data_IF_570971566098
#
_entry.id   IF_570971566098
#
_cell.length_a   1.000
_cell.length_b   1.000
_cell.length_c   1.000
_cell.angle_alpha   90.00
_cell.angle_beta   90.00
_cell.angle_gamma   90.00
#
_symmetry.space_group_name_H-M   'P 1'
#
loop_
_entity.id
_entity.type
_entity.pdbx_description
1 polymer ?
#
# COMPACT_ATOMS: atom_id res chain seq x y z
N UNK A 1 -2.05 -3.82 23.53
CA UNK A 1 -1.02 -4.44 23.34
C UNK A 1 -0.54 -4.35 21.61
N UNK A 2 0.40 -4.04 21.99
CA UNK A 2 1.11 -3.02 20.46
C UNK A 2 1.21 -4.28 19.28
N UNK A 3 0.54 -4.22 18.06
CA UNK A 3 0.35 -4.99 17.27
C UNK A 3 1.72 -4.70 16.63
N UNK A 4 2.60 -5.70 16.17
CA UNK A 4 3.72 -5.04 15.66
C UNK A 4 3.55 -5.73 14.28
N UNK A 5 4.22 -4.97 13.16
CA UNK A 5 3.64 -5.00 11.83
C UNK A 5 5.13 -5.03 11.50
N UNK A 6 5.16 -5.84 9.78
CA UNK A 6 5.98 -5.83 8.66
C UNK A 6 5.72 -4.26 7.47
N UNK A 7 6.78 -3.01 8.12
CA UNK A 7 6.94 -2.09 7.68
C UNK A 7 8.18 -2.04 6.48
N UNK A 8 7.80 -1.68 5.23
CA UNK A 8 8.60 -1.44 4.81
C UNK A 8 8.39 -0.61 3.38
N UNK A 9 8.43 -0.90 2.33
CA UNK A 9 8.14 -0.35 0.82
C UNK A 9 7.59 -1.30 -0.16
N UNK A 10 6.68 -0.79 -0.92
CA UNK A 10 6.03 -1.57 -1.93
C UNK A 10 6.32 -1.46 -2.80
N UNK A 11 6.55 -3.04 -3.27
CA UNK A 11 7.70 -3.63 -4.41
C UNK A 11 7.15 -4.35 -5.41
N UNK A 12 7.47 -4.54 -6.67
CA UNK A 12 7.16 -5.58 -7.59
C UNK A 12 7.96 -6.30 -8.21
N UNK A 13 8.17 -7.65 -8.37
CA UNK A 13 8.94 -8.69 -8.58
C UNK A 13 8.33 -9.33 -10.09
N UNK A 14 8.92 -10.01 -10.53
CA UNK A 14 8.67 -11.06 -11.95
C UNK A 14 9.09 -12.40 -11.49
N UNK A 15 8.22 -13.51 -11.19
CA UNK A 15 8.18 -14.60 -10.92
C UNK A 15 8.16 -15.93 -11.97
N UNK A 16 8.78 -17.08 -11.67
CA UNK A 16 8.25 -17.70 -12.58
C UNK A 16 6.60 -18.13 -12.96
N UNK A 17 5.90 -17.55 -11.79
CA UNK A 17 4.41 -17.54 -11.57
C UNK A 17 3.73 -16.20 -11.91
N UNK A 18 4.72 -15.49 -12.84
CA UNK A 18 4.36 -13.76 -13.39
C UNK A 18 4.70 -13.06 -12.12
N UNK A 19 3.91 -12.13 -12.36
CA UNK A 19 3.99 -10.79 -11.61
C UNK A 19 3.48 -10.64 -10.21
N UNK A 20 4.26 -10.58 -8.72
CA UNK A 20 4.52 -10.17 -7.66
C UNK A 20 4.46 -8.95 -6.78
N UNK A 21 3.37 -8.38 -6.15
CA UNK A 21 3.72 -7.52 -5.29
C UNK A 21 4.53 -7.87 -4.02
N UNK A 22 5.00 -6.99 -3.10
CA UNK A 22 5.92 -7.42 -1.98
C UNK A 22 6.27 -6.36 -1.28
N UNK A 23 5.81 -6.56 0.06
CA UNK A 23 7.31 -5.74 0.81
C UNK A 23 8.51 -5.37 0.94
N UNK A 24 8.99 -4.57 0.55
CA UNK A 24 10.41 -4.81 0.47
C UNK A 24 10.91 -4.26 1.79
N UNK A 25 11.50 -5.02 3.34
CA UNK A 25 11.40 -4.53 4.70
C UNK A 25 13.25 -4.15 4.92
N UNK A 26 13.04 -3.07 5.87
CA UNK A 26 14.68 -2.50 6.40
C UNK A 26 15.90 -3.75 6.48
N UNK A 27 15.43 -4.51 6.56
CA UNK A 27 16.55 -5.65 6.90
C UNK A 27 16.83 -6.38 5.49
N UNK A 28 15.97 -5.67 4.00
CA UNK A 28 16.62 -6.26 2.97
C UNK A 28 15.80 -7.45 2.61
N UNK A 29 14.60 -8.36 3.76
CA UNK A 29 13.73 -9.33 3.68
C UNK A 29 12.39 -8.93 2.38
N UNK A 30 12.05 -9.90 2.43
CA UNK A 30 10.75 -9.51 1.46
C UNK A 30 9.18 -10.24 1.72
N UNK A 31 8.06 -9.97 2.18
CA UNK A 31 7.14 -10.44 2.68
C UNK A 31 6.18 -10.22 1.40
N UNK A 32 5.85 -10.97 0.45
CA UNK A 32 4.93 -11.20 -0.36
C UNK A 32 3.29 -11.35 -0.13
N UNK A 33 2.71 -10.03 -1.14
CA UNK A 33 1.72 -9.64 -0.77
C UNK A 33 0.59 -10.80 -1.93
N UNK A 34 -0.76 -10.75 -0.88
CA UNK A 34 -1.55 -11.61 -1.46
C UNK A 34 -2.86 -11.07 -1.26
N UNK A 35 -4.11 -11.06 -2.61
CA UNK A 35 -4.92 -9.91 -2.38
C UNK A 35 -5.83 -10.64 -1.27
N UNK A 36 -6.68 -9.50 -1.03
CA UNK A 36 -7.15 -9.78 0.46
C UNK A 36 -6.62 -8.98 1.84
N UNK A 37 -5.19 -9.35 1.61
CA UNK A 37 -4.58 -9.12 3.18
C UNK A 37 -5.05 -7.40 3.53
N UNK A 38 -4.98 -7.10 4.59
CA UNK A 38 -5.28 -5.93 4.94
C UNK A 38 -4.42 -5.35 5.16
N UNK A 39 -3.82 -4.08 4.73
CA UNK A 39 -2.61 -3.55 4.73
C UNK A 39 -2.71 -1.67 4.69
N UNK A 40 -1.52 -1.28 5.43
CA UNK A 40 -1.48 0.11 5.95
C UNK A 40 -0.79 1.01 4.74
N UNK A 41 -1.04 2.12 4.53
CA UNK A 41 -0.42 3.11 3.88
C UNK A 41 -0.23 4.39 4.54
N UNK A 42 1.20 4.58 4.26
CA UNK A 42 1.58 5.74 4.85
C UNK A 42 1.08 6.89 3.68
N UNK A 43 0.11 7.45 4.02
CA UNK A 43 -0.25 8.85 3.58
C UNK A 43 0.65 10.40 3.96
N UNK A 44 0.37 11.15 3.53
CA UNK A 44 0.48 12.85 3.91
C UNK A 44 -0.69 13.65 3.60
N UNK A 45 -0.16 14.61 4.12
CA UNK A 45 -0.80 16.01 3.48
C UNK A 45 -0.12 17.36 3.48
N UNK A 46 -0.23 18.43 2.56
CA UNK A 46 0.51 19.54 2.24
C UNK A 46 0.18 20.89 3.51
N UNK A 47 1.43 20.54 4.42
CA UNK A 47 1.03 21.65 5.15
C UNK A 47 2.04 22.93 4.88
N UNK A 48 0.77 23.96 4.87
CA UNK A 48 1.18 25.25 4.74
C UNK A 48 2.26 25.91 5.29
N UNK A 49 3.61 26.47 4.86
CA UNK A 49 4.55 27.20 5.50
C UNK A 49 5.24 28.58 5.43
N UNK A 50 6.05 28.89 6.16
CA UNK A 50 6.23 30.21 5.50
C UNK A 50 7.63 30.64 3.88
N UNK A 51 7.34 29.46 3.05
CA UNK A 51 8.06 29.22 2.05
C UNK A 51 6.70 28.58 1.02
N UNK A 52 5.50 28.54 1.36
CA UNK A 52 4.85 28.07 0.74
C UNK A 52 3.79 26.68 1.45
N UNK A 53 4.21 25.62 0.94
CA UNK A 53 3.70 24.05 1.39
C UNK A 53 5.19 22.67 1.40
N UNK A 54 4.80 22.49 2.43
CA UNK A 54 5.86 21.14 2.34
C UNK A 54 4.65 19.93 2.37
N UNK A 55 5.34 18.80 2.10
CA UNK A 55 4.62 17.56 2.02
C UNK A 55 5.06 17.19 3.63
N UNK A 56 4.46 16.63 4.56
CA UNK A 56 4.19 15.61 5.83
C UNK A 56 3.82 14.46 5.92
N UNK A 57 4.26 13.28 5.66
CA UNK A 57 3.66 11.78 5.73
C UNK A 57 3.38 11.51 7.21
N UNK A 58 2.19 11.39 7.80
CA UNK A 58 1.75 10.85 9.09
C UNK A 58 0.63 10.43 9.41
N UNK A 59 -0.29 10.41 8.55
CA UNK A 59 -1.14 8.80 8.72
C UNK A 59 -1.00 7.61 7.61
N UNK A 60 -1.55 6.49 8.62
CA UNK A 60 -1.44 5.49 7.92
C UNK A 60 -2.92 5.01 7.59
N UNK A 61 -3.25 5.15 6.40
CA UNK A 61 -4.75 4.53 5.37
C UNK A 61 -4.60 3.02 5.70
N UNK A 62 -5.71 2.46 6.25
CA UNK A 62 -5.81 1.24 6.17
C UNK A 62 -6.85 0.78 5.26
N UNK A 63 -6.79 -0.37 4.51
CA UNK A 63 -7.22 -1.03 3.66
C UNK A 63 -7.35 -2.57 3.15
N UNK A 64 -7.74 -2.85 2.32
CA UNK A 64 -7.68 -4.10 1.58
C UNK A 64 -6.51 -3.88 0.30
N UNK A 65 -5.69 -5.02 0.48
CA UNK A 65 -5.09 -4.98 -0.69
C UNK A 65 -5.86 -5.49 -2.08
N UNK A 66 -5.46 -5.19 -2.92
CA UNK A 66 -5.93 -5.86 -4.04
C UNK A 66 -5.29 -6.03 -5.53
N UNK A 67 -4.64 -6.36 -5.84
CA UNK A 67 -3.74 -6.47 -7.73
C UNK A 67 -4.46 -6.79 -8.77
N UNK A 68 -3.88 -6.37 -9.72
CA UNK A 68 -3.96 -6.54 -10.89
C UNK A 68 -2.37 -6.84 -11.66
N UNK A 69 -2.16 -8.24 -11.52
CA UNK A 69 -1.22 -8.81 -11.96
C UNK A 69 -1.08 -9.66 -13.68
N UNK A 70 -2.11 -9.04 -14.08
CA UNK A 70 -1.86 -10.09 -15.70
C UNK A 70 -1.81 -9.11 -17.06
N UNK A 71 -1.30 -7.63 -16.62
CA UNK A 71 -0.63 -6.63 -17.42
C UNK A 71 0.78 -6.85 -17.39
N UNK A 72 1.36 -6.27 -18.60
CA UNK A 72 2.82 -5.51 -18.53
C UNK A 72 3.32 -4.45 -17.53
N UNK A 73 2.08 -4.46 -16.89
CA UNK A 73 2.30 -3.20 -15.79
C UNK A 73 1.05 -3.49 -14.90
N UNK A 74 1.79 -4.23 -13.51
CA UNK A 74 1.08 -4.91 -12.32
C UNK A 74 0.54 -3.69 -11.56
N UNK A 75 -0.66 -3.70 -11.43
CA UNK A 75 -1.34 -2.27 -10.11
C UNK A 75 -1.60 -3.22 -9.24
N UNK A 76 -0.98 -2.27 -8.16
CA UNK A 76 -1.37 -2.55 -6.93
C UNK A 76 -2.69 -1.26 -6.07
N UNK A 77 -3.94 -1.72 -5.58
CA UNK A 77 -5.12 -1.27 -5.27
C UNK A 77 -4.67 -1.16 -3.67
N UNK A 78 -5.26 0.06 -2.87
CA UNK A 78 -5.80 -0.02 -1.72
C UNK A 78 -6.97 0.35 -1.76
N UNK A 79 -8.42 -0.68 -1.33
CA UNK A 79 -9.54 -0.27 -1.31
C UNK A 79 -9.54 0.30 0.12
N UNK A 80 -10.48 1.38 -0.13
CA UNK A 80 -10.41 1.99 1.26
C UNK A 80 -12.01 2.32 2.23
N UNK A 81 -13.25 1.83 1.02
CA UNK A 81 -14.26 1.65 1.38
C UNK A 81 -14.91 1.36 -0.06
N UNK A 82 -16.64 1.86 0.19
CA UNK A 82 -17.44 1.56 -0.86
C UNK A 82 -18.55 2.90 -0.83
N UNK A 83 -18.12 3.59 -2.32
CA UNK A 83 -19.06 4.92 -1.95
C UNK A 83 -20.86 4.11 -2.38
N UNK A 84 -21.57 5.03 -1.24
CA UNK A 84 -23.18 4.79 -1.11
C UNK A 84 -23.92 5.45 -2.35
N UNK A 85 -25.14 5.29 -2.88
CA UNK A 85 -25.49 3.81 -3.21
C UNK A 85 -24.88 2.67 -3.27
N UNK A 86 -24.43 2.93 -4.63
CA UNK A 86 -24.30 1.88 -5.40
C UNK A 86 -23.31 0.96 -5.18
N UNK A 87 -22.45 1.28 -3.91
CA UNK A 87 -21.64 0.08 -3.57
C UNK A 87 -20.27 -0.04 -4.47
N UNK A 88 -19.94 1.07 -5.24
CA UNK A 88 -18.59 1.00 -5.89
C UNK A 88 -17.32 1.28 -4.60
N UNK A 89 -16.39 0.03 -5.44
CA UNK A 89 -14.99 0.73 -4.46
C UNK A 89 -14.35 1.40 -4.54
N UNK A 90 -14.07 2.52 -3.24
CA UNK A 90 -13.31 3.48 -3.14
C UNK A 90 -11.87 2.54 -3.12
N UNK A 91 -11.12 3.56 -3.72
CA UNK A 91 -9.49 2.70 -3.75
C UNK A 91 -8.73 3.91 -4.00
N UNK A 92 -6.86 3.76 -3.95
CA UNK A 92 -6.07 4.37 -4.37
C UNK A 92 -5.46 3.09 -5.24
N UNK A 93 -4.47 3.74 -6.28
CA UNK A 93 -3.54 2.76 -6.92
C UNK A 93 -2.19 3.40 -5.85
N UNK A 94 -1.89 2.13 -5.82
CA UNK A 94 -0.48 2.36 -5.02
C UNK A 94 0.62 2.37 -6.10
N UNK A 95 1.57 3.14 -6.09
CA UNK A 95 2.96 3.60 -6.62
C UNK A 95 3.48 2.59 -6.27
N UNK A 96 4.58 1.95 -7.10
CA UNK A 96 6.04 1.22 -6.17
C UNK A 96 6.80 2.30 -5.15
N UNK A 97 7.64 1.80 -4.41
CA UNK A 97 8.65 2.44 -3.35
C UNK A 97 7.29 3.63 -2.50
N UNK A 98 5.73 3.32 -2.55
CA UNK A 98 4.80 4.10 -1.36
C UNK A 98 5.61 3.32 -0.17
N UNK A 99 5.31 3.47 1.00
CA UNK A 99 5.53 3.04 2.18
C UNK A 99 4.59 2.65 2.79
N UNK A 100 4.52 1.21 3.24
CA UNK A 100 3.42 0.20 3.59
C UNK A 100 3.27 -0.68 4.90
N UNK A 101 2.54 -0.78 5.81
CA UNK A 101 2.85 -1.79 6.83
C UNK A 101 1.47 -2.71 6.81
N UNK A 102 1.90 -4.17 6.85
CA UNK A 102 1.03 -5.09 7.04
C UNK A 102 1.17 -5.54 8.86
N UNK A 103 0.11 -5.73 9.66
CA UNK A 103 -0.10 -6.02 10.75
C UNK A 103 0.56 -7.58 10.70
N UNK A 104 1.69 -8.54 11.64
CA UNK A 104 1.77 -9.44 12.19
C UNK A 104 1.20 -10.31 12.63
N UNK A 105 0.12 -11.21 12.10
CA UNK A 105 -0.60 -11.80 12.55
C UNK A 105 0.20 -12.85 13.95
#
# INVERSE_FOLDING_TARGET
MDTAYFEGTLQVKKTAGGWRHYILLGDGSHYDLHCGSSLEVQLGEWVPDNEGEHFEARNWLAGRYEANLSSDNPKAHLYIGYAAPLGQGVYVVMPTGIRVRHSKK
#
